data_IF_878177860690
#
_entry.id   IF_878177860690
#
_cell.length_a   1.000
_cell.length_b   1.000
_cell.length_c   1.000
_cell.angle_alpha   90.00
_cell.angle_beta   90.00
_cell.angle_gamma   90.00
#
_symmetry.space_group_name_H-M   'P 1'
#
loop_
_entity.id
_entity.type
_entity.pdbx_description
1 polymer ?
#
# COMPACT_ATOMS: atom_id res chain seq x y z
N UNK A 1 -14.68 12.55 1.84
CA UNK A 1 -14.94 11.59 1.38
C UNK A 1 -13.22 10.89 1.66
N UNK A 2 -13.42 9.47 1.79
CA UNK A 2 -11.87 8.58 2.59
C UNK A 2 -11.84 7.99 0.64
N UNK A 3 -10.46 7.91 0.61
CA UNK A 3 -9.62 7.29 -0.57
C UNK A 3 -9.88 5.68 -0.29
N UNK A 4 -10.07 5.06 -1.20
CA UNK A 4 -10.06 3.87 -1.37
C UNK A 4 -8.58 3.06 -1.22
N UNK A 5 -8.91 1.85 -0.26
CA UNK A 5 -8.14 1.32 0.52
C UNK A 5 -7.16 0.51 -0.97
N UNK A 6 -5.67 0.67 -1.08
CA UNK A 6 -4.80 -0.14 -1.88
C UNK A 6 -4.58 -1.16 -1.36
N UNK A 7 -4.23 -2.03 -2.61
CA UNK A 7 -3.77 -3.95 -2.41
C UNK A 7 -3.17 -3.65 -0.97
N UNK A 8 -2.31 -3.45 -0.24
CA UNK A 8 -1.63 -3.83 1.10
C UNK A 8 -2.10 -3.69 2.25
N UNK A 9 -3.32 -3.10 2.13
CA UNK A 9 -4.29 -2.41 3.06
C UNK A 9 -5.42 -3.57 3.37
N UNK A 10 -6.12 -4.05 2.18
CA UNK A 10 -6.95 -4.57 2.05
C UNK A 10 -6.32 -6.18 2.21
N UNK A 11 -5.00 -6.46 1.61
CA UNK A 11 -4.52 -8.03 2.88
C UNK A 11 -4.36 -8.27 4.07
N UNK A 12 -4.11 -6.02 4.55
CA UNK A 12 -3.84 -6.43 5.97
C UNK A 12 -4.86 -6.34 6.81
N UNK A 13 -5.85 -5.94 6.20
CA UNK A 13 -7.56 -5.89 7.35
C UNK A 13 -7.48 -7.87 7.18
N UNK A 14 -7.64 -8.51 5.79
CA UNK A 14 -7.82 -9.92 5.79
C UNK A 14 -6.75 -10.02 6.73
N UNK A 15 -5.85 -9.91 6.65
CA UNK A 15 -4.68 -11.18 7.62
C UNK A 15 -4.83 -10.71 9.55
N UNK A 16 -5.32 -9.25 9.64
CA UNK A 16 -5.83 -9.37 10.98
C UNK A 16 -6.89 -9.67 10.96
N UNK A 17 -8.00 -10.40 10.67
CA UNK A 17 -9.49 -10.47 10.55
C UNK A 17 -9.02 -12.38 10.77
N UNK A 18 -8.10 -12.90 10.23
CA UNK A 18 -7.92 -14.32 10.01
C UNK A 18 -7.13 -14.90 11.07
N UNK A 19 -6.01 -14.13 11.57
CA UNK A 19 -5.07 -14.06 12.58
C UNK A 19 -5.63 -13.65 13.84
N UNK A 20 -6.15 -14.60 15.18
CA UNK A 20 -6.75 -14.32 16.24
C UNK A 20 -6.93 -12.65 16.75
N UNK A 21 -7.93 -12.37 17.63
CA UNK A 21 -8.28 -10.86 17.49
C UNK A 21 -7.55 -10.54 18.49
N UNK A 22 -7.43 -11.77 19.35
CA UNK A 22 -5.65 -11.49 20.73
C UNK A 22 -4.20 -10.98 20.18
N UNK A 23 -4.35 -11.57 19.18
CA UNK A 23 -2.57 -11.43 18.14
C UNK A 23 -2.82 -9.88 18.22
N UNK A 24 -1.86 -8.83 18.19
CA UNK A 24 -1.75 -7.74 18.32
C UNK A 24 -0.38 -7.53 16.92
N UNK A 25 -0.77 -7.96 16.02
CA UNK A 25 -0.31 -7.92 15.29
C UNK A 25 0.24 -6.42 13.99
N UNK A 26 1.73 -6.26 14.52
CA UNK A 26 2.57 -4.96 14.35
C UNK A 26 1.79 -4.67 13.02
N UNK A 27 1.92 -3.54 11.94
CA UNK A 27 1.83 -3.27 10.93
C UNK A 27 3.11 -4.15 10.05
N UNK A 28 4.62 -3.28 11.04
CA UNK A 28 5.85 -3.95 10.50
C UNK A 28 6.24 -6.09 10.24
N UNK A 29 5.31 -6.69 10.82
CA UNK A 29 4.99 -7.92 10.24
C UNK A 29 4.30 -8.56 9.26
N UNK A 30 3.20 -7.62 9.33
CA UNK A 30 2.41 -7.50 7.52
C UNK A 30 2.95 -6.95 7.05
N UNK A 31 3.82 -6.08 6.82
CA UNK A 31 4.37 -5.46 5.93
C UNK A 31 5.62 -6.89 5.69
N UNK A 32 6.24 -7.57 6.27
CA UNK A 32 7.55 -7.99 5.80
C UNK A 32 6.18 -9.46 5.17
N UNK A 33 5.32 -9.75 5.77
CA UNK A 33 3.90 -10.97 5.02
C UNK A 33 3.79 -10.47 4.04
N UNK A 34 3.12 -9.65 3.33
CA UNK A 34 3.42 -8.88 2.26
C UNK A 34 4.35 -9.09 1.28
N UNK A 35 5.27 -8.81 1.81
CA UNK A 35 6.57 -8.62 0.89
C UNK A 35 7.26 -10.15 0.52
N UNK A 36 7.17 -11.02 1.18
CA UNK A 36 7.53 -12.41 1.21
C UNK A 36 6.57 -13.01 0.19
N UNK A 37 5.06 -12.94 -0.07
CA UNK A 37 3.82 -13.02 -0.80
C UNK A 37 4.15 -13.00 -2.09
N UNK A 38 4.41 -14.19 -3.19
CA UNK A 38 4.48 -14.07 -4.93
C UNK A 38 3.45 -13.26 -5.25
N UNK A 39 3.81 -12.56 -6.84
CA UNK A 39 3.32 -11.87 -7.26
C UNK A 39 1.91 -12.38 -7.45
N UNK A 40 1.46 -13.90 -7.39
CA UNK A 40 0.37 -14.57 -7.65
C UNK A 40 -0.51 -14.40 -6.23
N UNK A 41 -0.32 -14.83 -5.20
CA UNK A 41 -0.89 -14.43 -4.08
C UNK A 41 -1.42 -12.71 -4.10
N UNK A 42 -1.00 -12.14 -4.42
CA UNK A 42 -1.06 -10.80 -4.28
C UNK A 42 -2.09 -10.09 -5.61
N UNK A 43 -1.78 -10.69 -6.70
CA UNK A 43 -2.76 -10.74 -7.46
C UNK A 43 -4.22 -10.45 -7.04
N UNK A 44 -5.11 -11.34 -6.35
CA UNK A 44 -6.57 -10.90 -5.76
C UNK A 44 -6.49 -9.97 -4.87
N UNK A 45 -5.66 -9.98 -4.35
CA UNK A 45 -5.95 -8.29 -3.20
C UNK A 45 -5.65 -6.83 -4.65
N UNK A 46 -4.76 -6.87 -5.71
CA UNK A 46 -3.92 -6.38 -6.39
C UNK A 46 -5.60 -5.92 -7.19
N UNK A 47 -6.21 -6.97 -7.53
CA UNK A 47 -7.54 -6.64 -8.63
C UNK A 47 -8.35 -5.96 -8.28
N UNK A 48 -8.98 -6.14 -6.61
CA UNK A 48 -9.94 -5.90 -5.89
C UNK A 48 -9.49 -4.19 -5.71
N UNK A 49 -8.39 -3.87 -5.36
CA UNK A 49 -8.12 -2.84 -5.17
C UNK A 49 -8.14 -1.63 -6.44
N UNK A 50 -8.41 -2.40 -7.46
CA UNK A 50 -7.95 -1.43 -8.68
C UNK A 50 -9.25 -1.40 -8.72
N UNK A 51 -10.11 -2.32 -9.16
CA UNK A 51 -11.85 -2.07 -8.81
C UNK A 51 -12.23 -1.16 -8.43
N UNK A 52 -12.30 -1.37 -7.00
CA UNK A 52 -12.82 -0.53 -6.33
C UNK A 52 -11.90 1.08 -6.26
N UNK A 53 -10.59 1.17 -6.83
CA UNK A 53 -10.39 2.52 -7.17
C UNK A 53 -11.15 2.83 -8.47
N UNK A 54 -11.47 2.44 -9.25
CA UNK A 54 -12.39 2.57 -10.80
C UNK A 54 -13.82 3.04 -10.60
N UNK A 55 -14.21 2.32 -9.67
CA UNK A 55 -15.70 2.23 -9.13
C UNK A 55 -15.63 3.80 -8.13
N UNK A 56 -14.39 3.86 -7.49
CA UNK A 56 -14.32 5.67 -6.77
C UNK A 56 -14.33 6.35 -7.61
N UNK A 57 -13.54 6.46 -8.77
CA UNK A 57 -13.49 7.20 -9.50
C UNK A 57 -14.54 8.09 -10.33
N UNK A 58 -15.60 6.70 -10.83
CA UNK A 58 -16.88 6.62 -11.49
C UNK A 58 -17.98 7.80 -10.94
N UNK A 59 -18.20 7.09 -9.21
CA UNK A 59 -19.11 7.70 -8.22
C UNK A 59 -18.30 9.00 -7.78
N UNK A 60 -16.84 9.56 -7.71
CA UNK A 60 -16.51 11.02 -7.60
C UNK A 60 -15.70 11.52 -8.69
N UNK A 61 -16.42 11.69 -10.10
CA UNK A 61 -15.10 12.79 -11.29
C UNK A 61 -14.88 13.59 -10.65
N UNK A 62 -15.44 14.81 -9.65
CA UNK A 62 -14.60 15.93 -9.40
C UNK A 62 -14.23 15.86 -8.11
N UNK A 63 -13.42 14.58 -7.77
CA UNK A 63 -12.43 13.95 -6.37
C UNK A 63 -11.01 15.25 -6.60
N UNK A 64 -10.39 16.27 -5.83
CA UNK A 64 -9.16 16.54 -5.88
C UNK A 64 -8.51 16.24 -4.89
N UNK A 65 -7.96 15.37 -5.19
CA UNK A 65 -6.79 14.89 -3.93
C UNK A 65 -6.08 16.14 -3.26
N UNK A 66 -6.47 16.57 -1.89
CA UNK A 66 -5.49 17.36 -1.11
C UNK A 66 -4.68 17.32 -1.06
N UNK A 67 -3.55 17.63 -1.51
CA UNK A 67 -1.88 17.36 -1.47
C UNK A 67 -1.59 17.87 0.21
N UNK A 68 -1.48 17.47 1.04
CA UNK A 68 -1.55 17.97 2.46
C UNK A 68 0.16 18.15 1.90
N UNK A 69 0.85 19.66 2.27
CA UNK A 69 1.96 20.06 2.22
C UNK A 69 2.72 19.11 3.21
N UNK A 70 3.75 18.66 3.08
CA UNK A 70 4.57 18.25 4.06
C UNK A 70 4.71 19.07 5.62
N UNK A 71 4.03 19.08 6.60
CA UNK A 71 4.54 20.58 7.50
C UNK A 71 6.35 19.09 8.10
N UNK A 72 7.19 20.00 7.37
CA UNK A 72 8.71 19.58 7.49
C UNK A 72 8.49 19.50 9.30
N UNK A 73 8.48 17.93 10.12
CA UNK A 73 8.17 17.66 10.73
C UNK A 73 9.97 17.83 11.41
N UNK A 74 10.36 18.76 12.06
CA UNK A 74 11.79 19.03 12.61
C UNK A 74 12.23 17.69 13.56
N UNK A 75 13.39 17.03 13.46
CA UNK A 75 13.78 16.37 14.30
C UNK A 75 13.26 14.73 14.84
N UNK A 76 12.91 13.96 13.78
CA UNK A 76 13.53 12.73 14.27
C UNK A 76 14.95 12.46 13.92
N UNK A 77 15.66 11.88 15.12
CA UNK A 77 17.24 11.46 14.94
C UNK A 77 17.02 9.80 14.37
N UNK A 78 17.11 9.76 13.03
CA UNK A 78 16.62 8.30 12.39
C UNK A 78 18.42 7.66 12.96
N UNK A 79 17.98 6.59 13.46
CA UNK A 79 18.81 5.56 14.19
C UNK A 79 19.58 4.48 12.62
N UNK A 80 20.11 4.83 11.49
CA UNK A 80 20.73 3.78 10.80
C UNK A 80 20.91 3.18 11.24
N UNK A 81 19.66 1.62 10.93
CA UNK A 81 19.89 0.44 10.76
C UNK A 81 18.84 -0.38 9.77
N UNK A 82 19.14 0.60 8.51
CA UNK A 82 18.50 -0.35 7.47
C UNK A 82 19.34 -1.34 7.07
N UNK A 83 18.71 -2.22 6.80
CA UNK A 83 19.45 -3.96 6.11
C UNK A 83 19.66 -3.62 4.44
N UNK A 84 20.64 -3.42 4.21
CA UNK A 84 21.10 -3.56 2.85
C UNK A 84 19.96 -3.69 1.99
N UNK A 85 20.05 -3.00 0.55
CA UNK A 85 18.59 -2.77 -0.09
C UNK A 85 19.33 -4.19 -1.24
N UNK A 86 18.81 -4.92 -1.23
CA UNK A 86 18.30 -5.52 -2.18
C UNK A 86 18.16 -5.17 -3.74
N UNK A 87 19.07 -5.24 -4.50
CA UNK A 87 18.50 -4.76 -5.78
C UNK A 87 18.06 -5.77 -6.62
N UNK A 88 16.42 -5.03 -6.82
CA UNK A 88 15.23 -5.83 -7.45
C UNK A 88 15.36 -5.05 -8.70
N UNK A 89 16.35 -5.26 -9.39
CA UNK A 89 15.90 -4.53 -11.07
C UNK A 89 14.79 -4.58 -11.55
N UNK A 90 13.57 -3.92 -12.16
CA UNK A 90 13.46 -3.88 -12.88
C UNK A 90 11.30 -3.66 -12.62
N UNK A 91 11.09 -3.09 -12.32
CA UNK A 91 9.94 -2.36 -11.96
C UNK A 91 9.45 -1.52 -11.59
N UNK A 92 9.80 -0.18 -12.30
CA UNK A 92 9.35 1.44 -12.63
C UNK A 92 8.31 0.55 -14.48
N UNK A 93 6.98 0.36 -13.90
CA UNK A 93 5.89 0.69 -14.63
C UNK A 93 5.82 1.96 -15.24
N UNK A 94 6.81 2.30 -16.37
CA UNK A 94 6.49 3.42 -16.79
C UNK A 94 4.92 4.00 -17.06
N UNK A 95 4.08 3.89 -16.26
CA UNK A 95 2.67 5.15 -16.96
C UNK A 95 3.37 6.69 -17.80
N UNK A 96 3.81 6.27 -18.74
CA UNK A 96 4.39 7.89 -19.83
C UNK A 96 3.58 7.52 -20.97
N UNK A 97 2.50 8.29 -20.93
CA UNK A 97 1.89 8.46 -22.22
C UNK A 97 2.62 8.29 -23.77
N UNK A 98 1.98 7.62 -24.47
CA UNK A 98 1.58 8.53 -25.67
C UNK A 98 0.51 7.60 -26.47
N UNK A 99 -0.12 8.88 -26.97
CA UNK A 99 -1.18 8.82 -28.17
C UNK A 99 -1.47 7.81 -29.41
#
# INVERSE_FOLDING_TARGET
MKKTMNAFFEFSQSYRQNENPENRITLGEIGLKWRSMSARDREPYVNSSIHKMEQFKLENPNFKEKRIRSVRRKNIKFINNSPEKMPDEQFFIKCKAFY
#
